data_IF_547908381357
#
_entry.id   IF_547908381357
#
_cell.length_a   1.000
_cell.length_b   1.000
_cell.length_c   1.000
_cell.angle_alpha   90.00
_cell.angle_beta   90.00
_cell.angle_gamma   90.00
#
_symmetry.space_group_name_H-M   'P 1'
#
loop_
_entity.id
_entity.type
_entity.pdbx_description
1 polymer ?
#
# COMPACT_ATOMS: atom_id res chain seq x y z
N UNK A 1 -1.04 -24.36 17.50
CA UNK A 1 -1.05 -23.67 15.90
C UNK A 1 -1.75 -22.51 15.94
N UNK A 2 -1.71 -21.75 16.04
CA UNK A 2 -2.70 -20.64 15.39
C UNK A 2 -2.35 -20.39 13.93
N UNK A 3 -3.95 -21.13 13.66
CA UNK A 3 -4.39 -21.25 12.26
C UNK A 3 -4.47 -19.39 11.80
N UNK A 4 -3.91 -19.60 10.50
CA UNK A 4 -3.61 -17.97 9.83
C UNK A 4 -4.73 -17.85 9.32
N UNK A 5 -5.35 -16.50 9.80
CA UNK A 5 -6.66 -15.86 9.89
C UNK A 5 -6.18 -15.23 8.34
N UNK A 6 -4.90 -15.18 7.68
CA UNK A 6 -4.80 -14.32 6.88
C UNK A 6 -4.85 -14.61 5.25
N UNK A 7 -5.81 -16.46 5.22
CA UNK A 7 -6.17 -16.59 4.30
C UNK A 7 -7.57 -16.02 3.52
N UNK A 8 -8.23 -15.25 3.25
CA UNK A 8 -9.69 -15.25 2.99
C UNK A 8 -9.23 -13.46 2.64
N UNK A 9 -8.59 -13.20 1.67
CA UNK A 9 -8.42 -11.81 0.96
C UNK A 9 -8.34 -12.09 -0.79
N UNK A 10 -8.44 -11.76 -1.60
CA UNK A 10 -8.16 -11.77 -2.98
C UNK A 10 -7.13 -10.42 -3.58
N UNK A 11 -6.56 -9.83 -2.03
CA UNK A 11 -5.82 -8.85 -2.42
C UNK A 11 -4.51 -9.07 -1.15
N UNK A 12 -3.63 -9.13 -1.57
CA UNK A 12 -2.25 -9.18 -0.64
C UNK A 12 -1.22 -8.40 -1.23
N UNK A 13 -1.42 -7.21 -0.34
CA UNK A 13 -1.28 -6.63 1.10
C UNK A 13 -3.07 -6.47 1.68
N UNK A 14 -3.03 -7.42 2.18
CA UNK A 14 -4.92 -7.03 2.90
C UNK A 14 -5.08 -5.92 3.05
N UNK A 15 -6.47 -5.54 2.80
CA UNK A 15 -7.01 -3.94 3.20
C UNK A 15 -7.00 -4.05 4.68
N UNK A 16 -7.18 -4.72 5.47
CA UNK A 16 -7.45 -4.55 6.87
C UNK A 16 -5.48 -3.54 7.64
N UNK A 17 -4.89 -4.70 6.97
CA UNK A 17 -3.33 -4.24 7.08
C UNK A 17 -3.26 -2.76 6.91
N UNK A 18 -3.11 -2.40 5.51
CA UNK A 18 -3.01 -1.36 5.01
C UNK A 18 -4.43 -0.06 5.64
N UNK A 19 -5.20 -0.51 6.26
CA UNK A 19 -6.27 0.63 6.77
C UNK A 19 -5.72 1.31 8.29
N UNK A 20 -4.46 0.13 8.84
CA UNK A 20 -4.42 0.62 10.01
C UNK A 20 -3.45 1.60 10.37
N UNK A 21 -2.93 1.81 8.94
CA UNK A 21 -1.65 2.79 8.62
C UNK A 21 -3.01 4.14 8.29
N UNK A 22 -3.68 4.22 7.27
CA UNK A 22 -3.87 5.14 6.69
C UNK A 22 -5.59 5.70 7.05
N UNK A 23 -5.70 4.82 8.26
CA UNK A 23 -7.27 5.25 9.16
C UNK A 23 -8.33 5.21 8.21
N UNK A 24 -8.44 5.67 7.09
CA UNK A 24 -9.64 5.58 5.98
C UNK A 24 -9.72 4.84 4.55
N UNK A 25 -10.63 4.09 3.90
CA UNK A 25 -10.46 3.44 2.75
C UNK A 25 -10.33 4.58 1.80
N UNK A 26 -10.71 5.39 1.29
CA UNK A 26 -10.75 6.43 0.80
C UNK A 26 -9.50 7.48 0.92
N UNK A 27 -8.92 7.32 1.86
CA UNK A 27 -7.46 7.82 2.12
C UNK A 27 -6.25 7.00 1.50
N UNK A 28 -6.57 5.53 1.78
CA UNK A 28 -5.44 4.48 1.10
C UNK A 28 -6.15 4.41 -0.19
N UNK A 29 -6.97 4.94 -1.11
CA UNK A 29 -6.99 4.37 -2.28
C UNK A 29 -6.26 5.65 -2.98
N UNK A 30 -6.51 6.83 -2.38
CA UNK A 30 -5.90 8.06 -3.24
C UNK A 30 -4.47 8.15 -2.99
N UNK A 31 -4.06 7.54 -1.72
CA UNK A 31 -2.40 7.49 -1.62
C UNK A 31 -2.07 6.24 -2.09
N UNK A 32 -2.34 5.12 -2.60
CA UNK A 32 -1.65 4.55 -3.60
C UNK A 32 -1.72 4.73 -5.07
N UNK A 33 -3.02 5.61 -5.57
CA UNK A 33 -3.45 5.98 -6.44
C UNK A 33 -1.91 7.03 -7.07
N UNK A 34 -1.67 7.96 -6.16
CA UNK A 34 -1.16 9.16 -6.08
C UNK A 34 0.52 8.62 -5.85
N UNK A 35 0.54 7.96 -5.17
CA UNK A 35 2.08 6.91 -5.11
C UNK A 35 2.67 6.18 -6.47
N UNK A 36 1.63 4.84 -7.14
CA UNK A 36 1.30 4.48 -8.39
C UNK A 36 1.96 5.58 -9.81
N UNK A 37 1.43 6.51 -9.77
CA UNK A 37 1.56 7.68 -10.66
C UNK A 37 3.51 8.33 -10.39
N UNK A 38 3.69 8.46 -8.86
CA UNK A 38 5.10 8.72 -8.80
C UNK A 38 6.11 8.28 -9.49
N UNK A 39 5.56 6.27 -9.24
CA UNK A 39 6.44 4.99 -9.43
C UNK A 39 6.64 5.36 -10.75
N UNK A 40 5.33 5.20 -11.75
CA UNK A 40 5.24 5.45 -13.37
C UNK A 40 5.89 6.62 -13.92
N UNK A 41 6.42 8.06 -13.16
CA UNK A 41 6.90 8.79 -13.57
C UNK A 41 8.49 8.99 -13.46
N UNK A 42 8.70 7.58 -12.62
CA UNK A 42 10.43 7.02 -12.58
C UNK A 42 11.01 7.41 -11.05
N UNK A 43 9.95 7.70 -10.39
CA UNK A 43 10.54 7.92 -8.70
C UNK A 43 10.83 6.45 -7.93
N UNK A 44 12.18 6.27 -7.14
CA UNK A 44 12.63 5.31 -6.54
C UNK A 44 11.52 4.23 -5.75
N UNK A 45 11.47 3.39 -6.21
CA UNK A 45 10.65 2.13 -5.59
C UNK A 45 11.16 1.60 -4.28
N UNK A 46 10.71 1.97 -2.95
CA UNK A 46 11.51 1.73 -1.42
C UNK A 46 11.12 0.66 -1.17
N UNK A 47 10.55 -0.54 -2.03
CA UNK A 47 10.25 -1.93 -1.81
C UNK A 47 11.73 -2.57 -2.25
N UNK A 48 11.78 -3.62 -1.70
CA UNK A 48 12.79 -5.32 -1.74
C UNK A 48 12.51 -5.68 -2.91
N UNK A 49 11.09 -6.38 -2.93
CA UNK A 49 10.94 -7.16 -4.37
C UNK A 49 10.05 -5.82 -5.31
N UNK A 50 10.61 -5.34 -6.36
CA UNK A 50 10.17 -4.91 -7.22
C UNK A 50 8.63 -5.23 -7.70
N UNK A 51 7.63 -5.81 -7.81
CA UNK A 51 6.42 -5.94 -8.78
C UNK A 51 6.53 -5.16 -9.86
N UNK A 52 5.69 -5.75 -11.13
CA UNK A 52 5.67 -5.49 -12.30
C UNK A 52 5.12 -4.12 -12.42
N UNK A 53 3.85 -4.63 -11.69
CA UNK A 53 3.10 -3.26 -11.56
C UNK A 53 3.41 -2.75 -10.14
N UNK A 54 2.79 -1.17 -10.39
CA UNK A 54 3.41 0.02 -9.85
C UNK A 54 1.83 0.04 -8.55
N UNK A 55 0.67 -0.15 -8.70
CA UNK A 55 -0.01 -0.38 -7.76
C UNK A 55 0.04 -1.16 -6.83
N UNK A 56 0.48 -2.16 -7.38
CA UNK A 56 1.15 -3.24 -6.19
C UNK A 56 2.43 -3.08 -5.20
N UNK A 57 3.65 -2.14 -5.82
CA UNK A 57 4.53 -1.59 -5.07
C UNK A 57 4.24 -0.40 -3.81
N UNK A 58 3.25 0.64 -4.96
CA UNK A 58 2.45 1.54 -4.01
C UNK A 58 1.86 1.00 -2.93
N UNK A 59 1.24 -0.46 -2.93
CA UNK A 59 0.51 -0.67 -1.30
C UNK A 59 1.24 -1.54 -1.07
N UNK A 60 2.00 -1.98 -0.94
CA UNK A 60 3.60 -2.91 -0.36
C UNK A 60 4.09 -1.49 -0.09
N UNK A 61 4.34 -0.29 -0.13
CA UNK A 61 5.26 0.53 0.21
C UNK A 61 4.23 1.50 1.30
N UNK A 62 3.13 0.93 1.42
CA UNK A 62 2.01 1.68 2.34
C UNK A 62 2.18 0.45 3.59
N UNK A 63 1.92 -0.67 3.05
CA UNK A 63 1.85 -1.96 3.88
C UNK A 63 2.62 -1.80 5.02
N UNK A 64 4.01 -1.24 4.18
CA UNK A 64 5.61 -1.37 5.09
C UNK A 64 5.82 0.04 6.22
N UNK A 65 4.65 0.56 5.63
CA UNK A 65 5.02 2.23 6.28
C UNK A 65 5.96 2.87 5.59
N UNK A 66 6.85 2.59 4.34
CA UNK A 66 7.34 3.54 4.22
C UNK A 66 6.61 4.74 3.31
N UNK A 67 5.49 4.94 3.09
CA UNK A 67 4.88 5.86 2.64
C UNK A 67 3.41 6.39 3.52
N UNK A 68 3.22 7.64 3.91
CA UNK A 68 2.83 8.47 4.62
C UNK A 68 1.50 9.40 4.51
N UNK A 69 0.72 9.75 4.50
CA UNK A 69 -0.13 10.75 4.42
C UNK A 69 -0.53 12.24 5.17
N UNK A 70 -0.46 13.10 4.89
CA UNK A 70 -1.09 14.44 5.73
C UNK A 70 -2.07 14.91 5.16
N UNK A 71 -3.04 14.85 5.75
CA UNK A 71 -4.32 15.98 5.64
C UNK A 71 -3.51 17.27 6.27
N UNK A 72 -3.65 18.73 4.82
CA UNK A 72 -3.10 19.82 5.09
C UNK A 72 -4.87 20.33 5.77
N UNK A 73 -5.02 20.86 6.99
CA UNK A 73 -6.23 21.63 7.62
C UNK A 73 -6.11 22.76 6.49
#
# INVERSE_FOLDING_TARGET
MKLKEDVLSMVNPSTDSMLKQTHSRYALVVLASKRARELLSGAPCRVENRANKFVTNAMEEINEGKITYTIKD
#
